data_IF_003686346935
#
_entry.id   IF_003686346935
#
_cell.length_a   1.000
_cell.length_b   1.000
_cell.length_c   1.000
_cell.angle_alpha   90.00
_cell.angle_beta   90.00
_cell.angle_gamma   90.00
#
_symmetry.space_group_name_H-M   'P 1'
#
loop_
_entity.id
_entity.type
_entity.pdbx_description
1 polymer ?
#
# COMPACT_ATOMS: atom_id res chain seq x y z
N UNK A 1 -44.72 -33.67 -18.87
CA UNK A 1 -43.82 -33.62 -17.88
C UNK A 1 -42.17 -34.14 -18.28
N UNK A 2 -41.21 -32.66 -18.68
CA UNK A 2 -40.48 -33.24 -19.75
C UNK A 2 -39.21 -33.45 -19.49
N UNK A 3 -38.64 -34.38 -19.92
CA UNK A 3 -37.09 -35.05 -20.41
C UNK A 3 -36.07 -34.06 -20.05
N UNK A 4 -35.13 -34.45 -19.62
CA UNK A 4 -33.34 -33.97 -19.89
C UNK A 4 -33.12 -33.94 -20.91
N UNK A 5 -32.09 -32.98 -20.85
CA UNK A 5 -30.65 -32.26 -21.67
C UNK A 5 -30.39 -31.14 -21.83
N UNK A 6 -29.25 -30.52 -21.34
CA UNK A 6 -28.84 -30.00 -22.35
C UNK A 6 -26.98 -30.54 -22.50
N UNK A 7 -26.53 -31.17 -23.94
CA UNK A 7 -26.15 -31.25 -25.27
C UNK A 7 -24.75 -30.49 -24.68
N UNK A 8 -23.66 -31.22 -24.86
CA UNK A 8 -22.39 -30.58 -25.78
C UNK A 8 -22.71 -30.70 -27.11
N UNK A 9 -21.27 -29.83 -27.27
CA UNK A 9 -20.86 -29.51 -28.47
C UNK A 9 -21.36 -28.28 -29.59
N UNK A 10 -20.75 -27.20 -29.24
CA UNK A 10 -20.29 -26.84 -30.68
C UNK A 10 -19.16 -25.49 -30.28
N UNK A 11 -17.85 -26.20 -31.46
CA UNK A 11 -16.64 -25.01 -31.55
C UNK A 11 -16.74 -24.56 -32.93
N UNK A 12 -17.08 -23.39 -33.25
CA UNK A 12 -16.47 -22.53 -34.70
C UNK A 12 -16.04 -21.49 -34.52
N UNK A 13 -14.29 -20.91 -34.41
CA UNK A 13 -14.12 -20.25 -35.73
C UNK A 13 -14.85 -19.21 -35.74
N UNK A 14 -14.09 -17.93 -35.96
CA UNK A 14 -13.97 -16.88 -36.89
C UNK A 14 -12.86 -16.33 -37.16
N UNK A 15 -12.56 -16.66 -38.24
CA UNK A 15 -10.89 -15.59 -38.00
C UNK A 15 -11.43 -14.66 -39.57
N UNK A 16 -10.40 -13.66 -39.40
CA UNK A 16 -10.10 -12.08 -40.65
C UNK A 16 -10.50 -11.02 -39.72
N UNK A 17 -10.09 -9.73 -40.53
CA UNK A 17 -9.21 -9.33 -41.37
C UNK A 17 -8.38 -7.96 -41.19
N UNK A 18 -7.79 -8.04 -41.75
CA UNK A 18 -6.80 -6.87 -41.80
C UNK A 18 -6.93 -5.47 -41.51
N UNK A 19 -6.41 -4.46 -41.25
CA UNK A 19 -5.88 -2.88 -41.50
C UNK A 19 -4.68 -2.62 -40.89
N UNK A 20 -3.52 -3.08 -42.60
CA UNK A 20 -2.85 -1.95 -42.28
C UNK A 20 -2.84 -0.18 -43.03
N UNK A 21 -2.56 0.35 -41.68
CA UNK A 21 -2.60 1.77 -41.59
C UNK A 21 -1.21 2.70 -41.56
N UNK A 22 -0.31 3.07 -42.61
CA UNK A 22 0.47 3.96 -42.96
C UNK A 22 0.62 5.28 -42.02
N UNK A 23 0.99 5.49 -41.40
CA UNK A 23 1.60 7.49 -40.73
C UNK A 23 2.51 7.61 -40.80
N UNK A 24 3.40 8.17 -41.59
CA UNK A 24 3.95 9.33 -41.44
C UNK A 24 3.67 10.41 -41.11
N UNK A 25 4.76 10.68 -40.10
CA UNK A 25 4.54 12.23 -39.64
C UNK A 25 6.24 12.70 -39.61
N UNK A 26 6.23 14.33 -40.20
CA UNK A 26 7.54 14.38 -40.38
C UNK A 26 7.98 15.55 -39.15
N UNK A 27 9.13 15.45 -38.62
CA UNK A 27 9.72 16.51 -37.73
C UNK A 27 10.35 17.81 -38.23
N UNK A 28 9.88 19.08 -38.23
CA UNK A 28 9.94 20.43 -38.82
C UNK A 28 10.08 21.06 -37.27
N UNK A 29 10.65 21.64 -36.93
CA UNK A 29 10.98 22.96 -36.52
C UNK A 29 10.56 22.98 -34.59
N UNK A 30 11.60 24.14 -34.18
CA UNK A 30 12.50 24.71 -34.28
C UNK A 30 12.85 25.28 -32.28
N UNK A 31 14.21 25.26 -31.88
CA UNK A 31 14.30 25.71 -30.70
C UNK A 31 15.35 27.01 -30.85
N UNK A 32 14.50 28.26 -30.62
CA UNK A 32 14.91 29.67 -30.25
C UNK A 32 14.33 30.03 -29.14
N UNK A 33 15.10 30.47 -27.34
CA UNK A 33 16.41 31.19 -27.72
C UNK A 33 16.36 32.93 -27.40
N UNK A 34 15.79 33.26 -26.72
CA UNK A 34 16.21 34.88 -26.41
C UNK A 34 15.70 34.82 -25.10
N UNK A 35 16.47 35.27 -23.86
CA UNK A 35 17.67 35.93 -23.12
C UNK A 35 16.94 37.84 -23.84
N UNK A 36 16.90 38.20 -22.21
CA UNK A 36 17.22 39.43 -21.30
C UNK A 36 16.79 39.62 -20.29
N UNK A 37 17.85 39.26 -19.18
CA UNK A 37 18.67 40.63 -19.17
C UNK A 37 18.37 41.21 -17.62
N UNK A 38 19.07 41.15 -16.67
CA UNK A 38 18.48 42.42 -15.27
C UNK A 38 18.99 43.53 -15.86
N UNK A 39 19.60 44.35 -14.92
CA UNK A 39 20.40 44.48 -13.59
C UNK A 39 19.81 45.14 -12.49
N UNK A 40 19.77 44.72 -10.85
CA UNK A 40 20.76 46.06 -9.89
C UNK A 40 20.53 45.41 -8.81
N UNK A 41 21.73 44.72 -8.18
CA UNK A 41 22.65 45.40 -7.22
C UNK A 41 22.44 45.89 -6.57
N UNK A 42 22.88 44.94 -5.13
CA UNK A 42 23.45 45.99 -3.85
C UNK A 42 24.04 45.10 -2.85
N UNK A 43 24.99 45.67 -2.38
CA UNK A 43 25.97 44.79 -1.38
C UNK A 43 25.75 45.17 -0.06
N UNK A 44 26.04 44.05 0.66
CA UNK A 44 27.43 44.16 1.20
C UNK A 44 27.25 43.07 2.73
N UNK A 45 28.76 41.88 2.60
CA UNK A 45 29.24 41.11 3.64
C UNK A 45 28.84 41.09 4.72
N UNK A 46 29.42 39.90 5.40
CA UNK A 46 29.95 39.02 6.68
C UNK A 46 29.01 38.12 7.72
N UNK A 47 29.41 36.98 7.63
CA UNK A 47 29.97 36.64 8.68
C UNK A 47 29.55 36.71 10.44
N UNK A 48 28.54 36.06 11.21
CA UNK A 48 29.22 35.33 12.03
C UNK A 48 27.56 35.08 12.98
N UNK A 49 28.14 33.45 13.70
CA UNK A 49 27.31 33.27 14.59
C UNK A 49 27.29 34.11 16.25
N UNK A 50 26.58 33.79 16.34
CA UNK A 50 26.70 33.32 18.26
C UNK A 50 25.19 32.72 18.55
N UNK A 51 25.10 31.89 19.26
CA UNK A 51 24.42 30.96 19.83
C UNK A 51 23.61 31.74 21.10
N UNK A 52 22.61 31.79 21.84
CA UNK A 52 21.58 31.77 22.89
C UNK A 52 21.07 33.09 23.03
N UNK A 53 19.94 32.72 23.79
CA UNK A 53 19.70 32.37 25.27
C UNK A 53 18.08 31.60 25.55
N UNK A 54 17.69 31.39 26.92
CA UNK A 54 17.85 30.96 28.28
C UNK A 54 16.62 30.95 28.85
N UNK A 55 16.50 29.97 29.80
CA UNK A 55 16.14 29.91 31.05
C UNK A 55 14.14 30.47 31.37
N UNK A 56 13.33 29.35 32.46
CA UNK A 56 13.38 29.47 33.50
C UNK A 56 12.81 27.91 34.35
N UNK A 57 12.96 27.28 35.14
CA UNK A 57 12.74 26.67 35.73
C UNK A 57 11.54 26.51 37.28
N UNK A 58 11.28 26.06 37.86
CA UNK A 58 12.24 25.70 39.57
C UNK A 58 12.34 24.34 39.61
N UNK A 59 14.03 24.91 40.56
CA UNK A 59 14.09 23.81 41.68
C UNK A 59 13.55 24.13 43.11
N UNK A 60 13.50 22.62 43.75
CA UNK A 60 13.94 21.94 45.31
C UNK A 60 14.52 20.90 45.40
N UNK A 61 15.74 21.09 45.86
CA UNK A 61 16.43 19.97 46.71
C UNK A 61 15.84 19.03 47.53
N UNK A 62 16.95 17.79 47.63
CA UNK A 62 17.88 18.09 48.49
C UNK A 62 18.89 16.89 48.97
N UNK A 63 20.42 16.55 48.85
CA UNK A 63 20.66 15.50 49.01
C UNK A 63 22.03 15.87 50.53
N UNK A 64 22.16 14.75 51.20
CA UNK A 64 22.86 14.00 51.94
C UNK A 64 23.85 15.24 53.39
N UNK A 65 23.63 15.01 54.83
CA UNK A 65 24.67 14.54 55.20
C UNK A 65 24.05 13.39 56.78
N UNK A 66 25.32 12.81 57.17
CA UNK A 66 25.50 11.88 57.85
C UNK A 66 25.64 12.19 59.54
N UNK A 67 25.65 11.51 60.56
CA UNK A 67 25.78 10.02 60.80
C UNK A 67 25.14 9.26 61.85
N UNK A 68 25.01 7.75 62.40
CA UNK A 68 24.72 6.88 62.84
C UNK A 68 24.78 6.95 64.04
N UNK A 69 24.12 6.32 65.35
CA UNK A 69 24.68 4.66 65.77
C UNK A 69 23.40 4.21 66.37
N UNK A 70 23.77 2.56 66.44
CA UNK A 70 22.39 1.87 67.28
C UNK A 70 21.80 0.35 67.07
N UNK A 71 22.88 -0.72 66.67
CA UNK A 71 22.47 -2.38 67.52
C UNK A 71 21.55 -3.13 66.67
N UNK A 72 21.73 -3.95 66.02
CA UNK A 72 20.80 -5.21 65.70
C UNK A 72 19.54 -5.83 65.18
N UNK A 73 19.76 -6.55 64.27
CA UNK A 73 19.04 -7.67 64.38
C UNK A 73 19.78 -8.79 63.16
N UNK A 74 20.01 -10.12 63.06
CA UNK A 74 20.44 -10.46 61.62
C UNK A 74 19.33 -10.84 61.24
N UNK A 75 19.01 -10.90 59.72
CA UNK A 75 18.08 -11.64 59.16
C UNK A 75 18.47 -12.27 58.13
N UNK A 76 18.06 -13.56 57.65
CA UNK A 76 18.85 -14.61 56.84
C UNK A 76 19.43 -14.10 55.35
N UNK A 77 20.19 -14.01 55.07
CA UNK A 77 20.88 -14.01 53.28
C UNK A 77 20.03 -15.06 52.70
N UNK A 78 18.86 -14.70 51.88
CA UNK A 78 18.07 -14.89 50.88
C UNK A 78 19.59 -15.51 49.50
N UNK A 79 19.60 -16.88 49.05
CA UNK A 79 20.37 -17.36 47.92
C UNK A 79 20.30 -16.20 46.46
N UNK A 80 21.21 -16.05 45.55
CA UNK A 80 20.80 -15.62 44.51
C UNK A 80 19.82 -17.03 43.72
N UNK A 81 18.42 -16.12 43.46
CA UNK A 81 17.76 -17.18 42.92
C UNK A 81 18.39 -17.13 41.37
N UNK A 82 18.25 -18.43 40.74
CA UNK A 82 18.82 -18.48 39.43
C UNK A 82 17.65 -18.27 38.44
N UNK A 83 18.14 -17.09 37.94
CA UNK A 83 17.45 -16.89 36.73
C UNK A 83 16.88 -17.74 36.08
N UNK A 84 15.52 -18.37 35.67
CA UNK A 84 14.71 -19.48 34.44
C UNK A 84 15.50 -18.62 33.50
N UNK A 85 15.83 -19.93 31.91
CA UNK A 85 16.53 -19.43 31.19
C UNK A 85 15.56 -18.41 30.47
N UNK A 86 15.50 -17.34 29.86
CA UNK A 86 14.97 -16.54 29.21
C UNK A 86 14.39 -17.25 28.11
N UNK A 87 13.00 -18.07 27.79
CA UNK A 87 12.82 -18.88 26.76
C UNK A 87 13.12 -17.76 25.57
N UNK A 88 13.44 -18.20 24.43
CA UNK A 88 14.07 -17.66 22.93
C UNK A 88 12.47 -17.26 22.57
N UNK A 89 12.69 -15.72 21.78
CA UNK A 89 11.74 -15.63 21.93
C UNK A 89 10.81 -16.97 20.02
N UNK A 90 9.53 -17.22 20.53
CA UNK A 90 8.89 -17.93 19.66
C UNK A 90 9.25 -17.80 18.43
N UNK A 91 9.46 -18.01 16.85
CA UNK A 91 10.03 -17.41 15.87
C UNK A 91 8.19 -16.70 15.03
N UNK A 92 8.51 -16.12 14.18
CA UNK A 92 7.11 -15.83 14.27
C UNK A 92 6.64 -16.67 12.71
N UNK A 93 5.17 -16.84 12.77
CA UNK A 93 4.79 -17.93 11.97
C UNK A 93 3.71 -17.20 11.09
N UNK A 94 3.28 -17.34 10.01
CA UNK A 94 2.62 -16.52 8.88
C UNK A 94 1.25 -16.74 9.09
N UNK A 95 -0.07 -16.00 9.56
CA UNK A 95 -0.81 -16.47 9.99
C UNK A 95 -1.80 -17.07 8.73
N UNK A 96 -2.66 -18.18 9.00
CA UNK A 96 -3.53 -18.45 7.56
C UNK A 96 -4.63 -17.29 7.20
N UNK A 97 -4.71 -16.26 6.52
CA UNK A 97 -5.37 -15.93 6.35
C UNK A 97 -6.71 -15.61 4.52
N UNK A 98 -8.12 -15.98 4.87
CA UNK A 98 -8.52 -16.26 3.94
C UNK A 98 -9.21 -15.11 3.15
N UNK A 99 -9.06 -15.32 1.58
CA UNK A 99 -9.73 -13.66 1.20
C UNK A 99 -10.74 -14.01 0.35
N UNK A 100 -11.90 -12.85 0.16
CA UNK A 100 -13.04 -12.69 -0.56
C UNK A 100 -13.40 -11.47 -0.92
N UNK A 101 -14.05 -11.96 -2.59
CA UNK A 101 -14.60 -11.29 -3.25
C UNK A 101 -16.22 -11.43 -2.86
N UNK A 102 -17.15 -10.11 -2.92
CA UNK A 102 -18.53 -10.70 -1.94
C UNK A 102 -19.23 -9.55 -2.20
N UNK A 103 -18.92 -8.72 -3.09
CA UNK A 103 -19.13 -7.94 -4.20
C UNK A 103 -19.09 -8.15 -6.11
N UNK A 104 -19.81 -8.39 -6.50
CA UNK A 104 -19.61 -9.01 -8.05
C UNK A 104 -20.32 -8.00 -8.91
N UNK A 105 -20.88 -6.67 -8.56
CA UNK A 105 -21.59 -6.06 -8.95
C UNK A 105 -21.05 -5.28 -10.03
N UNK A 106 -19.77 -4.93 -9.95
CA UNK A 106 -18.59 -4.09 -10.51
C UNK A 106 -17.44 -4.71 -11.78
N UNK A 107 -17.35 -5.56 -11.46
CA UNK A 107 -16.29 -6.43 -11.58
C UNK A 107 -16.41 -7.86 -11.25
N UNK A 108 -15.77 -8.61 -12.55
CA UNK A 108 -15.75 -10.16 -12.33
C UNK A 108 -13.84 -10.51 -11.58
N UNK A 109 -13.68 -11.83 -11.53
CA UNK A 109 -12.03 -12.26 -11.71
C UNK A 109 -11.95 -12.58 -12.73
N UNK A 110 -10.59 -12.21 -13.54
CA UNK A 110 -9.97 -12.41 -15.05
C UNK A 110 -8.67 -12.37 -14.86
N UNK A 111 -8.01 -13.23 -14.55
CA UNK A 111 -6.94 -13.68 -14.32
C UNK A 111 -5.76 -13.35 -15.56
N UNK A 112 -6.45 -13.06 -16.57
CA UNK A 112 -5.98 -12.89 -17.88
C UNK A 112 -5.32 -11.62 -17.98
N UNK A 113 -5.68 -10.72 -16.64
CA UNK A 113 -4.92 -9.51 -16.88
C UNK A 113 -3.73 -9.09 -16.31
N UNK A 114 -4.03 -10.38 -15.33
CA UNK A 114 -2.38 -10.61 -14.67
C UNK A 114 -1.26 -11.11 -14.90
N UNK A 115 -0.16 -10.88 -15.27
CA UNK A 115 1.07 -11.45 -15.73
C UNK A 115 1.12 -13.11 -14.24
N UNK A 116 0.83 -13.75 -14.69
CA UNK A 116 0.50 -14.95 -13.47
C UNK A 116 2.23 -15.35 -13.37
N UNK A 117 3.28 -15.29 -14.08
CA UNK A 117 4.65 -15.32 -13.81
C UNK A 117 5.19 -14.56 -12.80
N UNK A 118 4.45 -13.66 -12.78
CA UNK A 118 5.15 -12.83 -11.59
C UNK A 118 4.95 -12.79 -10.14
N UNK A 119 3.82 -14.01 -9.87
CA UNK A 119 3.59 -14.37 -9.01
C UNK A 119 4.18 -14.83 -7.89
N UNK A 120 5.19 -14.93 -6.95
CA UNK A 120 6.12 -15.29 -5.66
C UNK A 120 5.27 -16.62 -4.99
N UNK A 121 5.80 -17.24 -4.32
CA UNK A 121 5.33 -18.49 -3.41
C UNK A 121 4.88 -17.09 -1.97
N UNK A 122 5.48 -16.10 -2.01
CA UNK A 122 5.19 -15.51 -0.65
C UNK A 122 3.79 -14.46 -1.06
N UNK A 123 3.28 -14.18 -2.24
CA UNK A 123 2.02 -13.29 -2.53
C UNK A 123 1.15 -13.91 -3.75
N UNK A 124 0.30 -13.55 -3.33
CA UNK A 124 -0.99 -13.22 -4.06
C UNK A 124 -1.65 -12.38 -4.95
N UNK A 125 -1.90 -12.61 -6.50
CA UNK A 125 -2.14 -11.82 -7.32
C UNK A 125 -3.71 -12.27 -7.85
N UNK A 126 -4.78 -11.69 -7.59
CA UNK A 126 -6.12 -12.08 -8.98
C UNK A 126 -5.87 -10.81 -9.38
N UNK A 127 -6.03 -10.89 -10.59
CA UNK A 127 -6.94 -10.16 -11.84
C UNK A 127 -8.56 -9.89 -11.71
N UNK A 128 -9.08 -8.75 -11.94
CA UNK A 128 -10.07 -8.94 -12.26
C UNK A 128 -10.21 -7.42 -13.20
N UNK A 129 -11.41 -7.70 -13.85
CA UNK A 129 -12.38 -6.85 -15.09
C UNK A 129 -13.61 -6.26 -14.98
N UNK A 130 -13.73 -5.05 -15.01
CA UNK A 130 -15.16 -4.08 -15.12
C UNK A 130 -15.98 -4.86 -15.90
N UNK A 131 -17.59 -5.25 -15.63
CA UNK A 131 -18.92 -5.63 -16.67
C UNK A 131 -18.02 -4.52 -18.12
N UNK A 132 -18.51 -3.47 -17.84
CA UNK A 132 -18.06 -2.48 -18.88
C UNK A 132 -17.12 -2.71 -19.77
N UNK A 133 -16.05 -3.86 -19.25
CA UNK A 133 -14.64 -3.79 -19.98
C UNK A 133 -13.69 -2.59 -20.20
N UNK A 134 -14.40 -1.23 -19.50
CA UNK A 134 -13.38 -0.22 -19.33
C UNK A 134 -12.29 0.05 -18.44
N UNK A 135 -12.03 -0.64 -17.61
CA UNK A 135 -11.32 -0.94 -16.46
C UNK A 135 -10.35 -2.31 -15.80
N UNK A 136 -9.40 -3.00 -15.84
CA UNK A 136 -8.83 -3.43 -14.79
C UNK A 136 -8.60 -3.29 -13.21
N UNK A 137 -8.65 -4.27 -12.95
CA UNK A 137 -8.62 -4.75 -11.29
C UNK A 137 -7.52 -5.25 -10.68
N UNK A 138 -6.57 -5.41 -9.60
CA UNK A 138 -5.52 -6.48 -9.22
C UNK A 138 -5.65 -6.22 -7.19
N UNK A 139 -5.84 -7.49 -6.94
CA UNK A 139 -5.75 -7.91 -5.75
C UNK A 139 -4.59 -8.03 -5.05
N UNK A 140 -3.40 -7.43 -4.81
CA UNK A 140 -1.95 -7.54 -4.11
C UNK A 140 -1.97 -8.03 -3.04
N UNK A 141 -1.64 -9.44 -2.39
CA UNK A 141 -1.35 -9.85 -0.76
C UNK A 141 -0.14 -9.62 -0.90
N UNK A 142 0.61 -10.08 0.17
CA UNK A 142 1.99 -10.78 0.57
C UNK A 142 2.32 -10.90 2.06
N UNK A 143 2.81 -11.73 2.67
CA UNK A 143 2.40 -12.29 3.72
C UNK A 143 4.39 -12.70 3.80
N UNK A 144 4.84 -12.42 4.62
CA UNK A 144 6.34 -12.12 5.12
C UNK A 144 6.72 -11.79 6.23
N UNK A 145 7.84 -12.44 7.30
CA UNK A 145 8.18 -12.04 8.34
C UNK A 145 8.96 -11.11 8.00
N UNK A 146 10.00 -10.31 6.61
CA UNK A 146 9.85 -8.94 6.39
C UNK A 146 9.17 -7.94 7.06
N UNK A 147 7.79 -7.98 6.57
CA UNK A 147 6.77 -6.99 6.90
C UNK A 147 6.44 -6.84 8.65
N UNK A 148 6.63 -8.02 8.98
CA UNK A 148 6.87 -9.15 10.40
C UNK A 148 7.57 -7.79 11.41
N UNK A 149 8.67 -7.72 10.73
CA UNK A 149 9.67 -7.45 11.72
C UNK A 149 10.54 -6.25 11.41
N UNK A 150 9.74 -5.31 10.43
CA UNK A 150 10.16 -4.17 9.85
C UNK A 150 9.76 -3.02 10.94
N UNK A 151 10.53 -1.93 11.53
CA UNK A 151 10.10 -1.12 12.70
C UNK A 151 9.31 0.07 12.32
N UNK A 152 8.85 0.29 11.00
CA UNK A 152 7.83 1.44 10.69
C UNK A 152 6.65 0.43 11.41
N UNK A 153 5.91 1.65 11.59
CA UNK A 153 4.08 1.90 12.36
C UNK A 153 3.65 1.08 10.70
N UNK A 154 2.53 0.61 11.23
CA UNK A 154 1.24 0.33 9.98
C UNK A 154 0.97 1.17 9.15
N UNK A 155 0.93 2.64 9.82
CA UNK A 155 1.27 4.19 9.15
C UNK A 155 2.02 4.37 7.83
N UNK A 156 3.30 4.48 8.22
CA UNK A 156 3.92 4.25 7.59
C UNK A 156 4.19 3.84 6.44
N UNK A 157 4.12 2.15 6.74
CA UNK A 157 4.11 0.86 5.76
C UNK A 157 3.42 1.22 4.73
N UNK A 158 1.83 1.53 4.90
CA UNK A 158 0.51 1.51 4.08
C UNK A 158 0.58 2.73 3.23
N UNK A 159 1.39 3.75 3.95
CA UNK A 159 2.07 4.87 2.87
C UNK A 159 2.97 4.61 2.07
N UNK A 160 3.79 3.94 2.50
CA UNK A 160 4.89 3.61 1.49
C UNK A 160 4.09 2.94 0.15
N UNK A 161 3.30 2.11 0.55
CA UNK A 161 2.82 0.51 0.07
C UNK A 161 1.68 1.52 -0.98
N UNK A 162 0.86 2.48 -0.54
CA UNK A 162 0.47 3.64 -1.36
C UNK A 162 0.70 4.15 -2.69
N UNK A 163 1.96 4.46 -2.18
CA UNK A 163 2.83 5.51 -3.47
C UNK A 163 3.45 4.29 -4.03
N UNK A 164 3.87 2.96 -3.74
CA UNK A 164 4.62 2.01 -4.07
C UNK A 164 4.28 1.75 -5.72
N UNK A 165 4.91 2.15 -7.14
CA UNK A 165 4.35 1.97 -8.16
C UNK A 165 4.64 0.09 -8.39
N UNK A 166 3.49 -0.07 -9.51
CA UNK A 166 3.36 -1.12 -9.77
C UNK A 166 4.06 -1.26 -11.29
N UNK A 167 4.75 -2.90 -11.34
CA UNK A 167 6.26 -2.95 -12.09
C UNK A 167 5.58 -2.94 -13.52
N UNK A 168 4.35 -3.18 -13.75
CA UNK A 168 3.33 -2.80 -15.47
C UNK A 168 3.26 -1.47 -15.29
N UNK A 169 3.12 -0.58 -14.30
CA UNK A 169 2.70 1.36 -14.32
C UNK A 169 3.98 1.78 -14.55
N UNK A 170 4.83 2.45 -15.68
CA UNK A 170 5.45 2.95 -16.26
C UNK A 170 5.54 4.59 -15.28
N UNK A 171 4.66 5.15 -15.38
CA UNK A 171 4.63 6.66 -14.50
C UNK A 171 3.24 6.16 -13.56
N UNK A 172 3.37 6.32 -12.61
CA UNK A 172 2.43 6.69 -11.33
C UNK A 172 2.40 7.74 -10.70
N UNK A 173 1.56 9.08 -10.48
CA UNK A 173 0.98 10.16 -10.13
C UNK A 173 0.24 9.81 -9.00
N UNK A 174 0.51 9.80 -8.07
CA UNK A 174 -0.85 10.26 -6.77
C UNK A 174 -1.56 11.48 -6.78
N UNK A 175 -2.79 11.50 -7.43
CA UNK A 175 -4.00 13.20 -7.04
C UNK A 175 -4.35 13.25 -6.34
N UNK A 176 -4.42 11.91 -5.27
CA UNK A 176 -4.94 12.33 -3.91
C UNK A 176 -5.19 11.54 -3.25
N UNK A 177 -4.99 11.39 -1.87
CA UNK A 177 -5.01 10.84 -0.69
C UNK A 177 -5.84 10.88 0.70
N UNK A 178 -6.77 9.91 1.33
CA UNK A 178 -7.37 10.17 2.44
C UNK A 178 -7.18 8.75 2.67
N UNK A 179 -7.53 8.13 4.14
CA UNK A 179 -8.29 7.75 4.79
C UNK A 179 -9.62 6.87 4.88
N UNK A 180 -9.69 5.54 4.59
CA UNK A 180 -11.00 4.94 4.58
C UNK A 180 -11.09 3.80 5.28
N UNK A 181 -12.17 3.35 5.82
CA UNK A 181 -12.24 2.14 6.58
C UNK A 181 -13.31 1.13 5.89
N UNK A 182 -12.72 0.58 4.51
CA UNK A 182 -14.03 -0.15 3.71
C UNK A 182 -13.84 -1.66 3.86
N UNK A 183 -12.28 -2.33 3.64
CA UNK A 183 -12.40 -3.71 3.51
C UNK A 183 -12.76 -4.16 4.99
N UNK A 184 -13.38 -5.30 4.69
CA UNK A 184 -13.54 -5.83 5.77
C UNK A 184 -13.07 -6.86 6.35
N UNK A 185 -12.79 -7.22 7.61
CA UNK A 185 -11.78 -8.31 8.57
C UNK A 185 -13.06 -8.78 9.23
N UNK A 186 -12.13 -9.84 10.48
CA UNK A 186 -12.72 -10.33 11.84
C UNK A 186 -13.08 -8.64 12.55
N UNK A 187 -12.85 -8.00 12.63
CA UNK A 187 -12.76 -6.57 13.62
C UNK A 187 -14.02 -5.99 12.71
N UNK A 188 -14.47 -6.04 11.90
CA UNK A 188 -15.32 -5.01 11.51
C UNK A 188 -14.84 -4.43 9.65
N UNK A 189 -13.98 -3.60 9.95
CA UNK A 189 -13.23 -2.66 8.91
C UNK A 189 -11.95 -2.43 9.27
N UNK A 190 -11.19 -2.21 8.15
CA UNK A 190 -9.60 -2.33 8.32
C UNK A 190 -9.21 -1.13 8.03
N UNK A 191 -8.52 0.32 8.34
CA UNK A 191 -8.35 1.47 7.57
C UNK A 191 -7.45 1.08 6.94
N UNK A 192 -6.98 1.97 5.76
CA UNK A 192 -6.11 2.12 4.78
C UNK A 192 -6.17 3.49 3.92
N UNK A 193 -4.92 3.41 3.36
CA UNK A 193 -4.94 4.77 2.15
C UNK A 193 -6.11 4.38 1.25
N UNK A 194 -6.75 4.91 0.69
CA UNK A 194 -7.30 4.95 -0.46
C UNK A 194 -6.71 6.33 -1.58
N UNK A 195 -6.42 6.25 -2.63
CA UNK A 195 -6.05 7.44 -3.14
C UNK A 195 -5.96 7.34 -4.77
N UNK A 196 -6.01 8.44 -4.92
CA UNK A 196 -6.43 7.92 -6.77
C UNK A 196 -5.36 8.73 -7.33
N UNK A 197 -5.25 8.18 -8.61
CA UNK A 197 -4.13 8.05 -9.81
C UNK A 197 -4.10 8.47 -10.72
N UNK A 198 -2.79 9.08 -11.95
CA UNK A 198 -2.40 9.12 -13.19
C UNK A 198 -1.36 8.31 -13.56
N UNK A 199 -1.61 7.40 -14.44
CA UNK A 199 -0.22 7.03 -15.12
C UNK A 199 -0.12 6.75 -16.30
N UNK A 200 0.71 6.04 -16.67
CA UNK A 200 0.94 5.46 -18.09
C UNK A 200 1.07 3.37 -17.75
N UNK A 201 0.12 2.73 -18.47
CA UNK A 201 0.38 1.46 -18.31
C UNK A 201 0.88 0.69 -19.77
N UNK A 202 2.13 -0.33 -19.38
CA UNK A 202 2.18 -0.89 -20.88
C UNK A 202 1.50 -2.07 -20.77
N UNK A 203 0.34 -1.72 -22.10
CA UNK A 203 -0.36 -3.20 -22.50
C UNK A 203 0.58 -3.95 -23.60
N UNK A 204 0.25 -4.94 -24.06
CA UNK A 204 1.39 -5.83 -25.04
C UNK A 204 0.83 -5.49 -25.76
N UNK A 205 0.11 -4.35 -26.65
CA UNK A 205 -0.27 -3.58 -27.91
C UNK A 205 0.37 -2.31 -27.72
N UNK A 206 0.82 -1.64 -26.53
CA UNK A 206 1.33 -0.34 -26.46
C UNK A 206 1.13 0.57 -25.12
N UNK A 207 1.98 1.62 -25.11
CA UNK A 207 1.49 2.37 -23.66
C UNK A 207 0.35 2.85 -24.12
N UNK A 208 -0.86 3.04 -22.70
CA UNK A 208 -1.58 4.17 -22.54
C UNK A 208 -2.03 4.95 -21.16
N UNK A 209 -2.51 6.02 -21.35
CA UNK A 209 -2.26 7.20 -20.12
C UNK A 209 -3.61 6.12 -19.70
N UNK A 210 -3.67 6.20 -18.25
CA UNK A 210 -4.55 5.78 -17.77
C UNK A 210 -4.70 6.77 -15.95
N UNK A 211 -5.93 6.29 -15.61
CA UNK A 211 -6.68 6.89 -14.14
C UNK A 211 -6.98 5.81 -13.51
N UNK A 212 -6.91 6.10 -12.17
CA UNK A 212 -7.07 4.96 -11.00
C UNK A 212 -7.11 5.30 -9.35
N UNK A 213 -7.72 3.98 -8.96
CA UNK A 213 -7.87 3.79 -7.61
C UNK A 213 -6.93 2.72 -6.77
N UNK A 214 -6.42 3.00 -5.71
CA UNK A 214 -5.52 2.33 -5.03
C UNK A 214 -5.97 2.10 -3.59
N UNK A 215 -6.62 1.10 -3.05
CA UNK A 215 -6.64 0.76 -2.02
C UNK A 215 -4.89 0.09 -1.10
N UNK A 216 -4.56 0.62 0.07
CA UNK A 216 -3.47 -0.18 0.66
C UNK A 216 -3.53 0.14 1.97
N UNK A 217 -3.14 -1.45 2.72
CA UNK A 217 -3.19 -1.39 4.03
C UNK A 217 -1.75 -2.56 4.04
N UNK A 218 -1.25 -1.92 4.85
CA UNK A 218 -0.01 -3.08 5.40
C UNK A 218 -0.13 -3.62 7.10
N UNK A 219 0.01 -4.23 7.47
CA UNK A 219 -0.15 -5.31 9.54
C UNK A 219 0.85 -5.65 9.72
N UNK A 220 1.62 -5.12 10.29
CA UNK A 220 2.91 -5.53 11.12
C UNK A 220 2.56 -6.66 11.95
N UNK A 221 1.58 -7.06 12.66
CA UNK A 221 1.18 -8.29 13.64
C UNK A 221 1.12 -9.50 12.39
N UNK A 222 0.61 -9.33 11.42
CA UNK A 222 0.11 -10.41 10.35
C UNK A 222 1.15 -10.35 9.30
N UNK A 223 2.16 -10.02 9.31
CA UNK A 223 3.80 -9.85 8.51
C UNK A 223 2.78 -9.31 6.95
N UNK A 224 1.01 -8.58 6.82
CA UNK A 224 0.73 -8.38 5.11
C UNK A 224 0.45 -7.30 5.08
N UNK A 225 1.23 -7.12 3.69
CA UNK A 225 1.11 -5.86 2.43
C UNK A 225 -0.41 -6.46 2.30
N UNK A 226 -1.54 -5.64 1.92
CA UNK A 226 -2.44 -5.86 0.94
C UNK A 226 -3.32 -4.63 0.22
N UNK A 227 -2.91 -4.48 -0.93
CA UNK A 227 -3.05 -3.44 -2.07
C UNK A 227 -4.62 -3.88 -2.60
N UNK A 228 -5.05 -2.93 -3.10
CA UNK A 228 -6.50 -3.57 -3.87
C UNK A 228 -6.57 -1.83 -5.04
N UNK A 229 -6.92 -2.30 -6.08
CA UNK A 229 -6.14 -1.29 -7.41
C UNK A 229 -6.65 -1.46 -8.55
N UNK A 230 -6.98 -0.38 -8.88
CA UNK A 230 -8.27 -0.33 -10.56
C UNK A 230 -7.78 0.58 -11.60
N UNK A 231 -7.40 0.67 -12.57
CA UNK A 231 -7.23 0.80 -13.66
C UNK A 231 -7.99 1.40 -14.80
N UNK A 232 -8.34 2.35 -14.82
CA UNK A 232 -9.28 2.79 -16.65
C UNK A 232 -8.57 3.39 -17.59
N UNK A 233 -8.84 3.02 -18.45
CA UNK A 233 -8.28 3.91 -19.71
C UNK A 233 -8.85 5.95 -19.88
N UNK A 234 -8.34 6.42 -19.56
CA UNK A 234 -7.89 7.94 -19.22
C UNK A 234 -9.41 8.33 -19.89
N UNK A 235 -10.41 8.99 -19.30
CA UNK A 235 -12.00 9.31 -19.96
C UNK A 235 -13.10 7.99 -19.94
N UNK A 236 -12.49 6.99 -19.42
CA UNK A 236 -13.43 5.52 -18.85
C UNK A 236 -13.57 5.72 -17.53
N UNK A 237 -13.93 6.81 -17.04
CA UNK A 237 -13.52 6.84 -15.21
C UNK A 237 -14.53 5.99 -14.21
N UNK A 238 -14.54 4.81 -13.32
CA UNK A 238 -15.37 4.33 -12.49
C UNK A 238 -15.56 5.20 -11.34
N UNK A 239 -16.92 5.59 -10.67
CA UNK A 239 -17.01 7.37 -9.31
C UNK A 239 -16.24 6.34 -8.31
N UNK A 240 -15.91 7.66 -8.06
CA UNK A 240 -15.31 7.07 -6.61
C UNK A 240 -16.18 6.11 -5.71
N UNK A 241 -17.54 6.79 -5.37
CA UNK A 241 -18.49 5.65 -4.77
C UNK A 241 -18.72 3.98 -4.95
N UNK A 242 -18.43 3.82 -6.54
CA UNK A 242 -18.25 2.48 -7.25
C UNK A 242 -16.87 1.50 -6.61
N UNK A 243 -15.90 2.59 -6.71
CA UNK A 243 -14.83 1.70 -5.83
C UNK A 243 -14.98 1.39 -4.80
N UNK A 244 -15.41 2.15 -3.63
CA UNK A 244 -15.51 2.14 -2.14
C UNK A 244 -16.77 0.55 -2.23
N UNK A 245 -17.71 1.05 -3.15
CA UNK A 245 -18.68 -0.48 -3.48
C UNK A 245 -17.54 -1.77 -3.14
N UNK A 246 -16.62 -1.44 -4.68
CA UNK A 246 -15.66 -2.65 -4.66
C UNK A 246 -14.76 -3.05 -3.25
N UNK A 247 -14.36 -2.17 -2.71
CA UNK A 247 -13.35 -2.44 -1.34
C UNK A 247 -14.53 -2.53 -0.22
N UNK A 248 -15.34 -2.58 -0.37
CA UNK A 248 -16.68 -3.26 0.88
C UNK A 248 -17.04 -4.38 0.41
N UNK A 249 -16.55 -4.73 -0.50
CA UNK A 249 -17.57 -6.29 -1.20
C UNK A 249 -16.01 -6.98 -0.98
N UNK A 250 -14.71 -6.53 -0.44
CA UNK A 250 -13.57 -7.40 0.03
C UNK A 250 -13.62 -7.79 1.76
N UNK A 251 -13.09 -9.12 1.19
CA UNK A 251 -13.24 -9.26 3.20
C UNK A 251 -11.92 -10.08 3.22
N UNK A 252 -11.39 -10.56 4.52
CA UNK A 252 -10.16 -11.39 4.82
C UNK A 252 -10.52 -11.52 6.27
N UNK A 253 -10.56 -13.03 6.58
CA UNK A 253 -10.74 -13.20 7.56
C UNK A 253 -9.48 -14.31 7.99
N UNK A 254 -9.65 -14.14 9.52
CA UNK A 254 -8.07 -14.48 10.22
C UNK A 254 -7.62 -13.12 10.14
N UNK A 255 -8.14 -11.93 10.30
CA UNK A 255 -7.55 -10.79 10.42
C UNK A 255 -8.51 -9.89 11.10
N UNK A 256 -7.54 -8.99 12.02
CA UNK A 256 -8.23 -7.56 12.93
C UNK A 256 -7.32 -6.84 13.36
N UNK A 257 -7.06 -6.13 11.80
CA UNK A 257 -6.00 -4.80 11.30
C UNK A 257 -6.54 -3.67 12.31
N UNK A 258 -8.15 -3.28 12.10
CA UNK A 258 -8.51 -1.86 12.96
C UNK A 258 -7.23 -0.64 12.16
N UNK A 259 -7.32 0.54 12.92
CA UNK A 259 -6.85 1.53 12.80
C UNK A 259 -5.45 1.24 12.10
N UNK A 260 -4.74 2.64 11.76
CA UNK A 260 -3.30 2.37 11.66
C UNK A 260 -2.44 2.78 11.88
N UNK A 261 -2.84 3.06 13.30
CA UNK A 261 -2.08 3.78 14.56
C UNK A 261 -1.38 3.28 15.17
N UNK A 262 -1.34 1.53 15.10
CA UNK A 262 -0.55 0.49 16.08
C UNK A 262 1.02 0.27 15.28
#
# INVERSE_FOLDING_TARGET
MHRFLPRRAARALAAGLCLTVCLALGACGGRGSTRSEGPTESEQTRSSAPSSPAHRGPIVSRRTDQPSPGTTSAAPTADPTTSAPTADPTPWTAPSLKFYNENWDYWYQDDSVTNQSSITSQGNLEGYRTYSGRCIGFIVRDISETTHLSPLSDEEKSSILAGTRLSNVDSFTETSRERVSLVRDDGGTMEGYNITYTGTYNWADGATAVTGYRFARAVSTAGLNFAALLMCVDGDQMSPDQWHEILSGIRIEGLSAGAMGQ
#
